data_IF_544914785545
#
_entry.id   IF_544914785545
#
_cell.length_a   1.000
_cell.length_b   1.000
_cell.length_c   1.000
_cell.angle_alpha   90.00
_cell.angle_beta   90.00
_cell.angle_gamma   90.00
#
_symmetry.space_group_name_H-M   'P 1'
#
loop_
_entity.id
_entity.type
_entity.pdbx_description
1 polymer ?
#
# COMPACT_ATOMS: atom_id res chain seq x y z
N UNK A 1 -2.20 -21.04 -61.61
CA UNK A 1 -0.94 -22.06 -62.51
C UNK A 1 0.25 -21.90 -62.10
N UNK A 2 0.83 -23.22 -62.42
CA UNK A 2 2.80 -22.86 -61.77
C UNK A 2 3.20 -22.98 -60.19
N UNK A 3 3.05 -24.36 -59.92
CA UNK A 3 4.47 -25.21 -59.82
C UNK A 3 5.14 -25.34 -58.71
N UNK A 4 5.24 -25.36 -57.49
CA UNK A 4 5.95 -26.89 -57.08
C UNK A 4 7.48 -26.64 -57.00
N UNK A 5 8.19 -26.23 -56.22
CA UNK A 5 9.00 -27.68 -55.89
C UNK A 5 9.07 -28.08 -54.49
N UNK A 6 9.37 -29.39 -54.29
CA UNK A 6 9.62 -30.25 -53.00
C UNK A 6 11.20 -30.87 -52.78
N UNK A 7 11.85 -31.15 -51.99
CA UNK A 7 12.97 -31.47 -51.56
C UNK A 7 13.46 -31.82 -50.32
N UNK A 8 12.78 -32.80 -49.53
CA UNK A 8 13.73 -34.30 -49.35
C UNK A 8 14.73 -34.08 -48.59
N UNK A 9 14.76 -34.59 -47.49
CA UNK A 9 16.10 -36.00 -46.56
C UNK A 9 17.68 -35.27 -46.77
N UNK A 10 17.65 -35.55 -45.41
CA UNK A 10 18.50 -36.33 -44.94
C UNK A 10 18.67 -36.22 -43.04
N UNK A 11 18.13 -37.28 -42.32
CA UNK A 11 18.68 -37.29 -41.06
C UNK A 11 20.31 -38.04 -40.91
N UNK A 12 20.18 -36.88 -39.88
CA UNK A 12 21.94 -37.85 -38.86
C UNK A 12 21.35 -38.74 -37.40
N UNK A 13 20.90 -39.62 -37.24
CA UNK A 13 20.83 -39.80 -35.71
C UNK A 13 22.56 -40.29 -35.22
N UNK A 14 22.71 -39.68 -34.13
CA UNK A 14 24.11 -39.90 -33.41
C UNK A 14 23.72 -40.73 -32.01
N UNK A 15 24.11 -41.58 -31.89
CA UNK A 15 23.96 -42.69 -31.19
C UNK A 15 25.01 -42.31 -29.98
N UNK A 16 25.19 -42.27 -29.13
CA UNK A 16 26.96 -42.51 -28.28
C UNK A 16 26.04 -43.62 -27.28
N UNK A 17 26.94 -44.77 -27.28
CA UNK A 17 26.30 -46.11 -25.80
C UNK A 17 27.97 -46.36 -25.93
N UNK A 18 28.17 -46.06 -24.53
CA UNK A 18 29.78 -46.85 -24.47
C UNK A 18 30.00 -46.59 -22.60
N UNK A 19 29.08 -47.78 -21.83
CA UNK A 19 29.84 -49.31 -21.57
C UNK A 19 30.83 -49.00 -20.51
N UNK A 20 30.11 -49.58 -19.36
CA UNK A 20 30.89 -50.37 -18.20
C UNK A 20 32.68 -50.42 -18.01
N UNK A 21 32.95 -49.74 -16.66
CA UNK A 21 33.64 -50.94 -15.84
C UNK A 21 33.45 -50.63 -14.44
N UNK A 22 33.44 -52.16 -13.67
CA UNK A 22 33.18 -51.99 -11.98
C UNK A 22 34.85 -52.88 -11.45
N UNK A 23 35.09 -52.65 -10.43
CA UNK A 23 35.54 -52.88 -9.29
C UNK A 23 35.18 -52.25 -7.94
N UNK A 24 34.29 -53.26 -7.29
CA UNK A 24 34.74 -54.75 -6.36
C UNK A 24 35.95 -54.84 -5.56
N UNK A 25 35.70 -54.94 -4.06
CA UNK A 25 36.38 -55.09 -2.65
C UNK A 25 37.17 -54.16 -2.20
N UNK A 26 37.36 -54.69 -0.63
CA UNK A 26 37.18 -55.23 0.07
C UNK A 26 37.07 -54.79 1.80
N UNK A 27 36.36 -55.27 3.02
CA UNK A 27 36.77 -55.19 3.96
C UNK A 27 37.98 -54.87 4.41
N UNK A 28 38.19 -54.33 5.92
CA UNK A 28 38.80 -55.32 7.02
C UNK A 28 39.31 -53.78 8.15
N UNK A 29 38.50 -53.54 9.39
CA UNK A 29 38.89 -53.97 10.68
C UNK A 29 39.57 -52.76 11.55
N UNK A 30 39.09 -52.76 12.95
CA UNK A 30 39.88 -52.10 14.02
C UNK A 30 38.70 -51.54 14.97
N UNK A 31 38.30 -52.42 16.11
CA UNK A 31 37.86 -52.30 16.98
C UNK A 31 38.88 -51.12 17.86
N UNK A 32 38.52 -50.36 18.81
CA UNK A 32 38.70 -50.56 20.40
C UNK A 32 37.43 -49.42 21.10
N UNK A 33 37.25 -50.13 22.57
CA UNK A 33 36.37 -50.18 22.99
C UNK A 33 37.26 -49.37 24.70
N UNK A 34 36.83 -48.17 25.64
CA UNK A 34 36.32 -48.28 26.64
C UNK A 34 35.96 -47.03 27.09
N UNK A 35 34.92 -47.15 27.79
CA UNK A 35 34.08 -47.07 28.96
C UNK A 35 34.95 -45.50 29.67
N UNK A 36 33.86 -44.99 30.43
CA UNK A 36 34.09 -44.28 31.87
C UNK A 36 33.68 -43.47 32.51
N UNK A 37 32.40 -43.60 33.16
CA UNK A 37 31.27 -42.94 34.20
C UNK A 37 31.08 -41.39 34.48
N UNK A 38 29.66 -41.30 34.26
CA UNK A 38 29.52 -40.37 35.29
C UNK A 38 29.83 -38.43 35.70
N UNK A 39 28.40 -37.90 35.47
CA UNK A 39 28.43 -36.91 36.69
C UNK A 39 26.62 -35.75 36.04
N UNK A 40 26.31 -35.82 37.38
CA UNK A 40 24.84 -35.49 37.64
C UNK A 40 25.25 -33.73 36.88
N UNK A 41 23.61 -33.29 37.15
CA UNK A 41 23.25 -32.37 37.59
C UNK A 41 23.52 -30.76 36.70
N UNK A 42 22.62 -30.26 35.74
CA UNK A 42 21.63 -29.53 36.36
C UNK A 42 20.74 -29.05 35.05
N UNK A 43 19.26 -29.51 35.08
CA UNK A 43 18.17 -28.84 34.26
C UNK A 43 18.50 -27.36 34.49
N UNK A 44 18.76 -26.86 33.59
CA UNK A 44 17.81 -25.40 33.02
C UNK A 44 16.93 -25.37 31.92
N UNK A 45 15.84 -25.72 32.02
CA UNK A 45 14.81 -25.03 31.24
C UNK A 45 15.09 -23.38 30.49
N UNK A 46 16.46 -23.66 29.57
CA UNK A 46 16.36 -22.68 28.75
C UNK A 46 15.24 -22.51 27.53
N UNK A 47 14.27 -22.02 27.59
CA UNK A 47 12.90 -21.77 26.54
C UNK A 47 13.62 -20.86 25.39
N UNK A 48 14.50 -21.94 24.70
CA UNK A 48 14.85 -21.24 23.83
C UNK A 48 13.91 -21.00 22.71
N UNK A 49 13.33 -19.60 22.50
CA UNK A 49 12.46 -18.62 22.31
C UNK A 49 12.89 -18.87 20.91
N UNK A 50 12.41 -20.22 19.86
CA UNK A 50 12.39 -20.15 18.19
C UNK A 50 12.31 -19.03 17.55
N UNK A 51 12.90 -18.18 17.49
CA UNK A 51 13.28 -17.09 16.32
C UNK A 51 12.19 -18.08 14.65
N UNK A 52 11.33 -18.43 14.61
CA UNK A 52 10.89 -18.91 13.37
C UNK A 52 11.25 -18.45 12.27
N UNK A 53 12.14 -18.78 11.63
CA UNK A 53 12.86 -18.46 10.23
C UNK A 53 11.59 -18.75 9.53
N UNK A 54 11.39 -17.70 8.75
CA UNK A 54 10.51 -17.68 7.40
C UNK A 54 10.96 -19.19 6.90
N UNK A 55 9.60 -19.50 6.55
CA UNK A 55 9.43 -20.97 5.52
C UNK A 55 9.93 -20.14 4.42
N UNK A 56 11.26 -20.19 4.05
CA UNK A 56 11.34 -19.63 2.47
C UNK A 56 10.76 -20.30 1.18
N UNK A 57 10.19 -19.86 0.53
CA UNK A 57 9.36 -20.87 -0.49
C UNK A 57 10.43 -20.73 -1.66
N UNK A 58 10.69 -21.89 -2.03
CA UNK A 58 11.50 -21.93 -3.43
C UNK A 58 10.27 -21.67 -4.16
N UNK A 59 11.60 -21.00 -5.55
CA UNK A 59 10.72 -20.82 -6.94
C UNK A 59 10.52 -22.11 -7.33
N UNK A 60 8.74 -21.89 -7.67
CA UNK A 60 7.93 -23.11 -8.27
C UNK A 60 8.02 -22.88 -9.92
N UNK A 61 8.67 -23.38 -10.55
CA UNK A 61 8.55 -23.64 -12.14
C UNK A 61 7.36 -23.66 -12.53
N UNK A 62 5.73 -22.98 -12.81
CA UNK A 62 4.45 -22.94 -13.00
C UNK A 62 4.35 -22.84 -14.67
N UNK A 63 4.41 -24.02 -15.34
CA UNK A 63 3.91 -23.63 -16.81
C UNK A 63 2.53 -22.88 -17.01
N UNK A 64 2.19 -22.10 -17.58
CA UNK A 64 0.83 -21.09 -17.42
C UNK A 64 1.08 -20.13 -18.38
N UNK A 65 0.20 -19.76 -19.08
CA UNK A 65 -0.74 -18.46 -20.02
C UNK A 65 -0.55 -17.26 -19.03
N UNK A 66 -0.80 -17.03 -18.06
CA UNK A 66 -1.15 -15.44 -17.32
C UNK A 66 0.24 -15.39 -16.35
N UNK A 67 0.36 -14.19 -17.16
CA UNK A 67 1.93 -13.85 -15.95
C UNK A 67 2.05 -12.46 -15.56
N UNK A 68 2.30 -12.23 -14.46
CA UNK A 68 2.23 -11.15 -13.27
C UNK A 68 3.34 -10.36 -13.45
N UNK A 69 3.93 -9.70 -13.93
CA UNK A 69 5.40 -8.87 -13.78
C UNK A 69 5.24 -7.97 -12.90
N UNK A 70 5.96 -7.66 -11.93
CA UNK A 70 6.10 -6.65 -10.62
C UNK A 70 7.33 -6.57 -11.01
N UNK A 71 7.40 -5.43 -11.88
CA UNK A 71 8.80 -5.00 -12.60
C UNK A 71 9.44 -3.91 -12.16
N UNK A 72 10.59 -4.26 -11.19
CA UNK A 72 11.68 -3.23 -10.49
C UNK A 72 12.07 -1.89 -10.90
N UNK A 73 11.03 -1.00 -10.76
CA UNK A 73 11.42 0.53 -11.06
C UNK A 73 11.53 1.46 -9.80
N UNK A 74 12.18 0.64 -8.98
CA UNK A 74 12.52 1.18 -7.48
C UNK A 74 11.56 1.27 -6.77
N UNK A 75 11.50 2.63 -6.20
CA UNK A 75 10.16 3.20 -5.45
C UNK A 75 9.52 3.76 -5.93
N UNK A 76 8.41 2.70 -6.29
CA UNK A 76 7.54 2.95 -7.83
C UNK A 76 6.48 1.50 -8.04
N UNK A 77 5.63 1.91 -8.60
CA UNK A 77 4.68 0.69 -9.59
C UNK A 77 4.63 0.52 -10.72
N UNK A 78 4.87 -0.79 -11.30
CA UNK A 78 4.68 -0.75 -13.02
C UNK A 78 4.55 -2.52 -13.11
N UNK A 79 2.95 -2.78 -13.61
CA UNK A 79 2.91 -3.91 -13.18
C UNK A 79 2.33 -4.69 -14.48
N UNK A 80 3.26 -5.24 -15.47
CA UNK A 80 2.66 -5.77 -17.07
C UNK A 80 1.83 -7.16 -16.13
N UNK A 81 0.80 -7.25 -17.00
CA UNK A 81 0.08 -8.66 -17.12
C UNK A 81 -0.15 -8.81 -18.14
N UNK A 82 0.31 -10.62 -18.57
CA UNK A 82 0.20 -11.11 -20.04
C UNK A 82 -1.05 -11.99 -19.93
N UNK A 83 -1.92 -12.44 -20.71
CA UNK A 83 -2.06 -13.54 -20.73
C UNK A 83 -2.57 -13.86 -22.24
N UNK A 84 -1.70 -15.18 -22.98
CA UNK A 84 -0.94 -15.59 -24.53
C UNK A 84 -0.99 -14.18 -25.15
N UNK A 85 -2.13 -13.88 -25.68
CA UNK A 85 -1.89 -12.55 -26.48
C UNK A 85 -2.13 -11.28 -26.30
N UNK A 86 -3.05 -11.49 -24.97
CA UNK A 86 -3.46 -10.17 -24.42
C UNK A 86 -2.77 -9.80 -23.32
N UNK A 87 -2.75 -8.42 -22.91
CA UNK A 87 -2.15 -7.46 -22.17
C UNK A 87 -2.30 -6.26 -21.42
N UNK A 88 -1.34 -6.09 -20.55
CA UNK A 88 -2.37 -4.69 -19.35
C UNK A 88 -1.56 -4.44 -18.74
N UNK A 89 -0.95 -3.14 -18.59
CA UNK A 89 0.06 -2.47 -17.57
C UNK A 89 -1.02 -1.74 -17.08
N UNK A 90 -0.67 -1.92 -15.70
CA UNK A 90 -0.79 -1.13 -14.40
C UNK A 90 0.01 -0.03 -13.81
N UNK A 91 0.06 1.22 -13.79
CA UNK A 91 1.55 2.12 -13.86
C UNK A 91 2.70 1.92 -14.39
N UNK A 92 3.49 3.06 -14.60
CA UNK A 92 4.46 2.91 -15.56
C UNK A 92 5.87 2.88 -14.62
N UNK A 93 5.68 3.18 -13.10
CA UNK A 93 6.94 3.72 -12.81
C UNK A 93 7.11 4.95 -12.59
N UNK A 94 8.08 5.53 -11.99
CA UNK A 94 8.39 7.48 -11.88
C UNK A 94 8.47 7.68 -13.37
N UNK A 95 8.70 9.04 -13.73
CA UNK A 95 8.94 9.87 -14.81
C UNK A 95 10.09 9.18 -16.03
N UNK A 96 11.35 8.88 -14.30
CA UNK A 96 13.00 8.35 -15.04
C UNK A 96 12.53 7.00 -15.95
N UNK A 97 12.06 6.43 -15.03
CA UNK A 97 11.22 5.03 -15.92
C UNK A 97 11.05 4.44 -17.61
N UNK A 98 10.50 5.48 -17.58
CA UNK A 98 9.60 5.66 -18.96
C UNK A 98 10.05 4.56 -19.93
N UNK A 99 11.28 4.96 -20.13
CA UNK A 99 11.84 4.26 -21.76
C UNK A 99 12.56 2.98 -21.31
N UNK A 100 12.57 3.04 -19.95
CA UNK A 100 12.91 1.54 -19.20
C UNK A 100 11.89 0.23 -19.86
N UNK A 101 10.76 1.09 -19.31
CA UNK A 101 9.25 0.25 -19.19
C UNK A 101 8.80 -0.19 -20.51
N UNK A 102 9.34 0.63 -21.00
CA UNK A 102 8.96 0.46 -22.58
C UNK A 102 9.65 -0.86 -23.38
N UNK A 103 10.62 -0.55 -23.28
CA UNK A 103 11.56 -1.28 -23.33
C UNK A 103 11.86 -2.68 -23.08
N UNK A 104 11.28 -2.77 -21.58
CA UNK A 104 10.76 -4.07 -21.01
C UNK A 104 9.84 -4.44 -21.55
N UNK A 105 8.50 -3.81 -22.22
CA UNK A 105 7.60 -4.37 -22.56
C UNK A 105 8.12 -4.42 -23.82
N UNK A 106 8.63 -4.28 -24.91
CA UNK A 106 9.08 -4.86 -26.60
C UNK A 106 9.77 -5.78 -26.25
N UNK A 107 10.71 -5.97 -24.92
CA UNK A 107 11.11 -7.27 -24.66
C UNK A 107 10.41 -8.42 -24.79
N UNK A 108 9.43 -8.25 -23.89
CA UNK A 108 8.57 -9.52 -23.55
C UNK A 108 7.35 -9.96 -24.57
N UNK A 109 7.69 -8.99 -25.95
CA UNK A 109 7.19 -9.35 -27.20
C UNK A 109 5.55 -8.67 -27.09
N UNK A 110 5.55 -7.62 -26.50
CA UNK A 110 4.20 -7.04 -26.43
C UNK A 110 3.93 -5.62 -27.62
N UNK A 111 3.18 -6.17 -28.55
CA UNK A 111 2.40 -4.93 -29.60
C UNK A 111 1.70 -4.35 -29.29
N UNK A 112 0.62 -4.96 -28.72
CA UNK A 112 -0.27 -3.56 -28.46
C UNK A 112 -0.82 -4.12 -26.91
N UNK A 113 -1.27 -3.12 -25.80
CA UNK A 113 -2.00 -3.27 -24.44
C UNK A 113 -3.23 -3.19 -24.89
N UNK A 114 -4.08 -3.76 -23.97
CA UNK A 114 -5.41 -3.91 -24.22
C UNK A 114 -5.95 -3.13 -23.43
N UNK A 115 -5.31 -2.92 -22.09
CA UNK A 115 -5.24 -1.87 -21.41
C UNK A 115 -4.11 -1.58 -20.46
N UNK A 116 -4.28 0.06 -20.31
CA UNK A 116 -3.75 0.52 -19.36
C UNK A 116 -4.38 1.47 -18.61
N UNK A 117 -3.97 1.34 -17.06
CA UNK A 117 -4.58 1.84 -16.04
C UNK A 117 -3.44 2.65 -14.99
N UNK A 118 -3.74 3.65 -14.87
CA UNK A 118 -2.75 4.69 -14.10
C UNK A 118 -3.94 5.25 -12.75
N UNK A 119 -3.39 3.66 -11.77
CA UNK A 119 -4.25 3.80 -10.56
C UNK A 119 -4.33 5.45 -9.93
N UNK A 120 -3.38 6.32 -9.55
CA UNK A 120 -3.68 7.64 -9.45
C UNK A 120 -2.28 8.68 -9.79
N UNK A 121 -3.25 9.94 -9.58
CA UNK A 121 -1.95 10.70 -10.14
C UNK A 121 -0.37 11.29 -9.52
N UNK A 122 0.26 9.95 -8.75
CA UNK A 122 1.35 10.17 -8.54
C UNK A 122 2.16 9.88 -9.60
N UNK A 123 3.63 10.31 -9.07
CA UNK A 123 4.67 10.53 -10.20
C UNK A 123 4.85 8.72 -10.32
N UNK A 124 5.58 8.46 -9.10
CA UNK A 124 5.98 6.72 -8.80
C UNK A 124 5.00 6.20 -9.61
N UNK A 125 3.64 6.32 -9.95
CA UNK A 125 2.47 5.44 -10.82
C UNK A 125 2.70 5.66 -11.90
N UNK A 126 2.44 6.84 -12.31
CA UNK A 126 1.61 7.57 -13.82
C UNK A 126 2.75 8.07 -14.34
N UNK A 127 4.30 8.10 -14.49
CA UNK A 127 5.69 8.86 -14.35
C UNK A 127 5.86 8.16 -15.78
N UNK A 128 5.94 7.28 -16.00
CA UNK A 128 6.72 6.30 -17.10
C UNK A 128 5.26 6.17 -18.34
N UNK A 129 3.87 6.43 -17.56
CA UNK A 129 3.32 5.94 -18.61
C UNK A 129 2.95 6.82 -20.10
N UNK A 130 3.01 8.62 -20.21
CA UNK A 130 3.54 9.00 -21.54
C UNK A 130 4.25 8.40 -22.12
N UNK A 131 5.26 8.06 -22.28
CA UNK A 131 6.55 7.38 -22.83
C UNK A 131 5.42 5.74 -23.33
N UNK A 132 5.09 5.03 -22.24
CA UNK A 132 3.96 3.67 -22.72
C UNK A 132 2.85 4.00 -23.90
N UNK A 133 2.40 5.39 -23.28
CA UNK A 133 0.94 5.81 -24.26
C UNK A 133 1.52 6.19 -25.63
N UNK A 134 2.81 6.84 -25.96
CA UNK A 134 3.24 7.44 -27.35
C UNK A 134 4.03 5.80 -27.74
N UNK A 135 4.50 4.79 -27.37
CA UNK A 135 5.15 3.75 -27.81
C UNK A 135 3.70 2.58 -28.62
N UNK A 136 2.86 2.66 -27.55
CA UNK A 136 2.18 1.36 -27.96
C UNK A 136 0.91 1.49 -28.44
N UNK A 137 0.46 1.05 -29.25
CA UNK A 137 -1.30 0.54 -29.44
C UNK A 137 -1.53 0.10 -28.07
N UNK A 138 -3.15 1.10 -28.02
CA UNK A 138 -3.87 0.40 -26.53
C UNK A 138 -5.37 0.66 -26.49
N UNK A 139 -5.79 0.14 -26.37
CA UNK A 139 -7.22 -0.18 -26.24
C UNK A 139 -8.24 0.62 -25.33
N UNK A 140 -7.67 0.56 -24.01
CA UNK A 140 -8.43 1.57 -23.19
C UNK A 140 -7.79 1.93 -21.84
N UNK A 141 -7.86 3.16 -21.32
CA UNK A 141 -6.76 3.87 -20.68
C UNK A 141 -8.49 4.18 -19.68
N UNK A 142 -7.71 3.76 -18.98
CA UNK A 142 -8.26 3.60 -17.23
C UNK A 142 -7.60 4.84 -16.49
N UNK A 143 -8.31 5.68 -15.14
CA UNK A 143 -7.46 6.63 -14.55
C UNK A 143 -9.11 7.39 -14.24
N UNK A 144 -8.40 7.53 -12.82
CA UNK A 144 -9.58 7.99 -11.77
C UNK A 144 -10.05 9.48 -12.16
N UNK A 145 -11.09 10.31 -11.62
CA UNK A 145 -11.58 11.25 -11.91
C UNK A 145 -10.27 12.64 -11.27
N UNK A 146 -9.56 11.84 -10.05
CA UNK A 146 -8.55 13.05 -9.76
C UNK A 146 -7.56 13.45 -11.01
N UNK A 147 -7.93 15.13 -11.10
CA UNK A 147 -6.97 16.05 -11.48
C UNK A 147 -6.10 16.13 -10.25
N UNK A 148 -4.81 16.39 -11.27
CA UNK A 148 -3.53 17.00 -10.14
C UNK A 148 -2.80 17.98 -11.75
N UNK A 149 -1.97 18.97 -11.26
CA UNK A 149 -1.63 20.13 -11.52
C UNK A 149 0.08 19.88 -11.49
N UNK A 150 0.48 18.58 -11.16
CA UNK A 150 2.00 18.30 -12.14
C UNK A 150 2.76 18.19 -13.18
N UNK A 151 3.96 18.41 -13.25
CA UNK A 151 3.96 18.20 -14.90
C UNK A 151 4.10 16.77 -15.82
N UNK A 152 3.88 15.67 -14.52
CA UNK A 152 3.78 14.26 -14.82
C UNK A 152 2.49 13.81 -15.26
N UNK A 153 1.32 14.17 -14.86
CA UNK A 153 0.08 14.64 -15.20
C UNK A 153 -0.33 14.75 -15.92
N UNK A 154 -0.12 16.57 -16.52
CA UNK A 154 -0.07 16.99 -17.60
C UNK A 154 0.69 16.31 -18.74
N UNK A 155 1.46 15.27 -18.54
CA UNK A 155 2.42 14.82 -19.78
C UNK A 155 1.53 13.78 -20.36
N UNK A 156 0.97 13.20 -18.80
CA UNK A 156 0.12 11.86 -19.25
C UNK A 156 -1.41 12.38 -19.98
N UNK A 157 -1.72 13.10 -19.52
CA UNK A 157 -2.82 13.64 -20.56
C UNK A 157 -2.76 14.29 -21.78
N UNK A 158 -1.54 14.74 -22.05
CA UNK A 158 -0.80 15.35 -23.33
C UNK A 158 -0.92 14.34 -24.22
N UNK A 159 -0.42 13.18 -23.88
CA UNK A 159 -0.27 11.66 -24.54
C UNK A 159 -1.39 11.00 -24.88
N UNK A 160 -2.40 11.27 -23.83
CA UNK A 160 -3.51 10.47 -24.10
C UNK A 160 -4.43 11.19 -25.16
N UNK A 161 -4.36 12.22 -25.08
CA UNK A 161 -4.96 13.52 -26.26
C UNK A 161 -4.40 13.61 -27.40
N UNK A 162 -3.15 13.71 -27.74
CA UNK A 162 -2.58 13.45 -28.79
C UNK A 162 -2.59 11.95 -29.76
N UNK A 163 -3.08 11.03 -28.47
CA UNK A 163 -3.72 9.65 -29.50
C UNK A 163 -4.63 9.98 -29.55
N UNK A 164 -5.35 10.59 -29.43
CA UNK A 164 -6.97 10.80 -29.84
C UNK A 164 -8.17 9.34 -28.65
N UNK A 165 -6.99 9.10 -27.81
CA UNK A 165 -7.59 8.18 -26.88
C UNK A 165 -9.00 9.41 -25.79
N UNK A 166 -9.72 8.28 -25.10
CA UNK A 166 -10.83 8.74 -24.01
C UNK A 166 -10.40 7.67 -22.82
N UNK A 167 -10.11 8.55 -21.67
CA UNK A 167 -9.96 8.23 -20.20
C UNK A 167 -11.22 7.29 -19.72
N UNK A 168 -11.12 6.14 -19.21
CA UNK A 168 -12.10 5.51 -18.96
C UNK A 168 -12.11 5.62 -17.16
N UNK A 169 -13.21 6.15 -16.49
CA UNK A 169 -13.08 6.36 -15.41
C UNK A 169 -13.66 5.09 -14.95
N UNK A 170 -12.90 4.49 -13.57
CA UNK A 170 -13.21 3.30 -12.98
C UNK A 170 -14.80 3.21 -12.57
N UNK A 171 -15.09 2.26 -12.37
CA UNK A 171 -16.52 2.11 -11.81
C UNK A 171 -16.55 0.82 -10.45
N UNK A 172 -16.66 0.74 -9.46
CA UNK A 172 -16.64 -0.28 -8.70
C UNK A 172 -17.25 -1.08 -8.66
N UNK A 173 -17.24 -2.57 -9.04
CA UNK A 173 -18.53 -3.49 -9.99
C UNK A 173 -18.34 -3.54 -11.27
N UNK A 174 -17.41 -2.77 -11.99
CA UNK A 174 -17.19 -3.35 -13.77
C UNK A 174 -16.43 -3.92 -13.93
N UNK A 175 -16.74 -4.96 -14.76
CA UNK A 175 -15.69 -6.10 -14.99
C UNK A 175 -15.21 -5.90 -16.64
N UNK A 176 -14.40 -6.22 -16.83
CA UNK A 176 -13.64 -6.66 -18.22
C UNK A 176 -12.93 -7.71 -18.00
N UNK A 177 -12.20 -8.52 -19.37
CA UNK A 177 -11.39 -9.36 -20.06
C UNK A 177 -10.12 -8.91 -20.12
N UNK A 178 -9.41 -9.96 -20.00
CA UNK A 178 -8.42 -9.92 -20.55
C UNK A 178 -7.49 -11.43 -20.56
N UNK A 179 -7.66 -11.50 -22.50
CA UNK A 179 -8.13 -12.95 -22.38
C UNK A 179 -9.03 -13.54 -21.65
N UNK A 180 -8.36 -15.16 -21.16
CA UNK A 180 -9.39 -15.50 -20.27
C UNK A 180 -9.66 -15.22 -19.12
N UNK A 181 -8.68 -14.37 -18.16
CA UNK A 181 -8.90 -13.84 -16.93
C UNK A 181 -10.14 -12.13 -16.86
N UNK A 182 -10.72 -12.68 -15.44
CA UNK A 182 -11.86 -11.73 -15.32
C UNK A 182 -10.85 -10.95 -14.28
N UNK A 183 -10.58 -9.64 -14.70
CA UNK A 183 -10.99 -8.38 -13.93
C UNK A 183 -12.29 -7.70 -13.38
N UNK A 184 -12.19 -7.49 -11.82
CA UNK A 184 -12.79 -6.34 -11.64
C UNK A 184 -12.07 -4.97 -10.80
N UNK A 185 -12.97 -3.80 -11.14
CA UNK A 185 -12.89 -2.75 -10.75
C UNK A 185 -13.33 -2.81 -9.16
N UNK A 186 -12.83 -2.29 -7.78
CA UNK A 186 -13.33 -2.48 -6.48
C UNK A 186 -13.09 -1.30 -5.86
N UNK A 187 -12.24 -0.32 -6.46
CA UNK A 187 -11.80 0.85 -6.39
C UNK A 187 -11.78 2.11 -7.29
N UNK A 188 -11.65 3.45 -6.88
CA UNK A 188 -12.26 4.25 -6.03
C UNK A 188 -13.32 4.02 -5.77
N UNK A 189 -14.35 4.14 -4.73
CA UNK A 189 -15.73 4.80 -4.22
C UNK A 189 -16.32 5.36 -5.79
N UNK A 190 -17.48 5.10 -6.14
CA UNK A 190 -17.81 6.71 -7.11
C UNK A 190 -17.85 7.75 -6.42
N UNK A 191 -17.94 8.48 -7.39
CA UNK A 191 -18.31 10.12 -6.67
C UNK A 191 -18.14 10.82 -5.18
N UNK A 192 -16.76 10.11 -4.71
CA UNK A 192 -16.11 10.59 -3.99
C UNK A 192 -14.88 11.28 -4.44
N UNK A 193 -14.69 12.57 -3.16
CA UNK A 193 -13.65 13.39 -3.19
C UNK A 193 -12.82 12.68 -1.96
N UNK A 194 -11.45 12.78 -2.36
CA UNK A 194 -10.67 12.17 -1.72
C UNK A 194 -9.99 13.55 -0.41
N UNK A 195 -9.25 13.39 0.56
CA UNK A 195 -7.76 14.28 0.63
C UNK A 195 -7.16 13.84 0.56
N UNK A 196 -6.46 12.68 0.51
CA UNK A 196 -5.42 11.70 0.12
C UNK A 196 -5.75 11.49 -1.56
N UNK A 197 -4.54 11.72 -1.95
CA UNK A 197 -4.64 11.43 -3.49
C UNK A 197 -4.17 9.86 -4.14
N UNK A 198 -3.90 9.18 -3.01
CA UNK A 198 -3.71 7.75 -2.80
C UNK A 198 -5.19 6.76 -2.46
N UNK A 199 -5.94 7.55 -2.27
CA UNK A 199 -7.24 6.60 -2.31
C UNK A 199 -8.14 6.90 -3.54
N UNK A 200 -7.55 7.49 -3.92
CA UNK A 200 -8.37 7.44 -5.94
C UNK A 200 -7.17 6.34 -6.43
N UNK A 201 -6.83 5.30 -5.75
CA UNK A 201 -5.90 4.19 -6.47
C UNK A 201 -7.03 3.38 -7.39
N UNK A 202 -7.42 3.18 -8.29
CA UNK A 202 -7.86 1.91 -8.86
C UNK A 202 -7.58 0.48 -8.22
N UNK A 203 -8.25 0.42 -7.75
CA UNK A 203 -8.13 -1.56 -7.00
C UNK A 203 -8.51 -2.52 -8.11
N UNK A 204 -8.07 -3.57 -8.36
CA UNK A 204 -8.52 -4.24 -9.69
C UNK A 204 -7.96 -5.42 -8.85
N UNK A 205 -9.37 -6.52 -8.97
CA UNK A 205 -9.04 -7.58 -8.61
C UNK A 205 -9.30 -8.73 -10.14
N UNK A 206 -8.05 -9.61 -10.26
CA UNK A 206 -8.39 -10.11 -11.44
C UNK A 206 -8.00 -11.93 -11.05
N UNK A 207 -9.06 -12.28 -11.57
CA UNK A 207 -9.03 -14.11 -11.55
C UNK A 207 -8.80 -14.69 -12.71
N UNK A 208 -8.47 -15.97 -12.86
CA UNK A 208 -7.94 -16.68 -13.28
C UNK A 208 -8.05 -18.04 -13.24
N UNK A 209 -8.87 -19.16 -13.97
CA UNK A 209 -9.55 -20.13 -13.04
C UNK A 209 -9.50 -20.12 -11.58
N UNK A 210 -9.14 -20.98 -10.70
CA UNK A 210 -9.20 -20.87 -9.62
C UNK A 210 -7.81 -19.75 -8.71
N UNK A 211 -7.27 -19.23 -9.77
CA UNK A 211 -6.41 -18.30 -8.81
C UNK A 211 -6.57 -16.98 -8.95
N UNK A 212 -6.28 -16.10 -8.57
CA UNK A 212 -6.63 -14.90 -8.00
C UNK A 212 -5.53 -13.49 -7.82
N UNK A 213 -5.39 -12.35 -7.71
CA UNK A 213 -4.40 -11.39 -8.13
C UNK A 213 -5.77 -10.12 -7.35
N UNK A 214 -4.88 -9.34 -6.31
CA UNK A 214 -5.52 -7.85 -5.64
C UNK A 214 -4.31 -7.16 -6.41
N UNK A 215 -4.35 -6.25 -7.48
CA UNK A 215 -3.81 -4.72 -7.30
C UNK A 215 -4.37 -3.60 -6.58
N UNK A 216 -3.67 -2.61 -5.59
CA UNK A 216 -4.06 -1.75 -4.65
C UNK A 216 -3.42 -0.77 -4.99
N UNK A 217 -2.58 -0.46 -6.07
CA UNK A 217 -1.79 0.95 -5.98
C UNK A 217 -1.52 1.46 -4.44
N UNK A 218 -1.90 2.49 -4.40
CA UNK A 218 -1.43 3.35 -3.03
C UNK A 218 -2.78 3.20 -1.99
N UNK A 219 -3.76 2.78 -2.40
CA UNK A 219 -5.09 3.03 -1.68
C UNK A 219 -5.05 2.64 -0.17
N UNK A 220 -5.27 3.61 0.62
CA UNK A 220 -5.34 3.65 2.25
C UNK A 220 -6.49 3.18 2.92
N UNK A 221 -6.49 3.41 4.14
CA UNK A 221 -7.10 2.39 5.17
C UNK A 221 -8.50 3.22 4.99
N UNK A 222 -8.53 4.38 4.47
CA UNK A 222 -10.14 4.64 3.73
C UNK A 222 -10.57 3.90 3.18
N UNK A 223 -9.87 4.15 1.54
CA UNK A 223 -9.96 3.49 0.64
C UNK A 223 -10.46 1.84 1.17
N UNK A 224 -9.58 1.16 1.60
CA UNK A 224 -9.42 0.04 2.29
C UNK A 224 -11.13 -0.17 3.28
N UNK A 225 -11.38 1.15 3.89
CA UNK A 225 -12.53 0.57 4.52
C UNK A 225 -13.76 0.60 3.64
N UNK A 226 -13.93 1.48 2.64
CA UNK A 226 -15.12 1.71 1.46
C UNK A 226 -15.09 0.71 0.88
N UNK A 227 -13.71 -0.60 0.20
CA UNK A 227 -13.82 -1.24 -0.21
C UNK A 227 -14.44 -2.38 0.43
N UNK A 228 -14.12 -2.70 1.74
CA UNK A 228 -15.02 -3.39 2.65
C UNK A 228 -16.17 -3.15 3.27
N UNK A 229 -16.77 -2.01 2.87
CA UNK A 229 -17.91 -1.67 3.03
C UNK A 229 -18.92 -1.89 1.94
N UNK A 230 -18.60 -1.97 0.48
CA UNK A 230 -18.45 -2.40 -0.90
C UNK A 230 -19.30 -4.29 -0.68
N UNK A 231 -19.15 -4.73 -0.05
CA UNK A 231 -18.81 -6.25 -0.32
C UNK A 231 -18.51 -6.88 -1.28
N UNK A 232 -17.27 -5.90 -2.11
CA UNK A 232 -17.15 -7.36 -2.87
C UNK A 232 -16.51 -7.94 -2.84
N UNK A 233 -16.52 -9.27 -3.14
CA UNK A 233 -15.13 -10.36 -3.02
C UNK A 233 -14.08 -9.81 -3.66
N UNK A 234 -13.19 -9.76 -2.64
CA UNK A 234 -11.74 -9.37 -2.51
C UNK A 234 -10.72 -10.32 -1.98
N UNK A 235 -11.37 -11.13 -2.15
CA UNK A 235 -10.40 -12.66 -1.76
C UNK A 235 -9.77 -12.77 -2.68
N UNK A 236 -7.54 -12.77 -2.70
CA UNK A 236 -7.08 -13.20 -3.46
C UNK A 236 -5.97 -14.11 -3.00
N UNK A 237 -5.18 -15.09 -4.15
CA UNK A 237 -3.93 -15.63 -3.57
C UNK A 237 -2.77 -14.90 -3.58
N UNK A 238 -2.56 -13.68 -4.23
CA UNK A 238 -1.53 -12.65 -4.37
C UNK A 238 -1.81 -11.58 -4.22
N UNK A 239 -1.63 -10.96 -3.23
CA UNK A 239 -1.96 -9.33 -2.75
C UNK A 239 -0.75 -8.47 -3.10
N UNK A 240 -0.65 -7.48 -4.05
CA UNK A 240 0.16 -6.15 -4.42
C UNK A 240 -0.14 -5.37 -3.02
N UNK A 241 1.26 -5.38 -1.92
CA UNK A 241 0.69 -4.78 -1.05
C UNK A 241 1.13 -3.27 -1.07
N UNK A 242 0.26 -2.33 -0.27
CA UNK A 242 -0.71 -0.93 -0.83
C UNK A 242 0.26 -0.07 -0.55
N UNK A 243 0.98 1.13 -1.18
CA UNK A 243 1.44 1.87 -0.69
C UNK A 243 2.94 1.85 -0.52
N UNK A 244 3.27 0.66 -1.68
CA UNK A 244 4.61 0.43 -1.02
C UNK A 244 5.27 -0.09 0.24
N UNK A 245 4.21 -0.61 1.34
CA UNK A 245 4.35 -1.36 2.38
C UNK A 245 4.25 -0.57 2.95
N UNK A 246 3.77 0.93 2.77
CA UNK A 246 3.35 2.03 4.56
C UNK A 246 2.58 1.36 4.84
N UNK A 247 2.83 2.26 6.21
CA UNK A 247 1.25 1.76 7.45
C UNK A 247 0.25 2.38 7.33
N UNK A 248 0.16 3.13 6.51
CA UNK A 248 -1.09 3.90 5.88
C UNK A 248 -2.41 3.17 5.37
N UNK A 249 -1.44 2.16 4.94
CA UNK A 249 -1.96 1.02 4.21
C UNK A 249 -2.12 -0.80 4.52
N UNK A 250 -2.81 -1.36 4.04
CA UNK A 250 -2.61 -3.31 4.50
C UNK A 250 -3.32 -3.06 6.06
N UNK A 251 -4.62 -2.45 6.20
CA UNK A 251 -4.99 -2.73 7.59
C UNK A 251 -5.52 -4.28 8.03
N UNK A 252 -5.55 -4.02 9.22
CA UNK A 252 -5.40 -6.00 9.73
C UNK A 252 -6.85 -6.36 8.78
N UNK A 253 -7.88 -5.87 8.98
CA UNK A 253 -9.18 -6.08 8.69
C UNK A 253 -9.28 -6.23 7.36
N UNK A 254 -8.63 -5.54 6.14
CA UNK A 254 -8.39 -5.45 5.00
C UNK A 254 -7.79 -7.06 4.55
N UNK A 255 -5.87 -6.81 5.51
CA UNK A 255 -5.50 -8.67 5.13
C UNK A 255 -6.40 -9.60 5.44
N UNK A 256 -7.15 -9.70 6.40
CA UNK A 256 -8.26 -10.17 7.18
C UNK A 256 -9.24 -11.14 5.90
N UNK A 257 -9.55 -9.91 5.16
CA UNK A 257 -10.86 -9.90 4.04
C UNK A 257 -10.15 -10.78 2.59
N UNK A 258 -9.15 -9.88 2.58
CA UNK A 258 -7.94 -10.38 1.30
C UNK A 258 -7.42 -11.86 1.64
N UNK A 259 -7.20 -12.45 2.65
CA UNK A 259 -6.62 -13.40 3.11
C UNK A 259 -5.52 -14.10 2.04
N UNK A 260 -4.50 -13.06 1.40
CA UNK A 260 -3.91 -13.66 0.53
C UNK A 260 -2.95 -14.84 1.42
N UNK A 261 -2.78 -15.99 0.37
CA UNK A 261 -1.22 -16.93 0.06
C UNK A 261 -0.15 -16.10 -0.02
N UNK A 262 0.32 -15.13 -0.73
CA UNK A 262 1.34 -14.20 -1.43
C UNK A 262 1.29 -12.94 -0.86
N UNK A 263 2.39 -12.17 -0.60
CA UNK A 263 2.39 -10.67 -0.92
C UNK A 263 3.62 -10.14 -1.61
N UNK A 264 3.08 -9.27 -2.56
CA UNK A 264 4.47 -8.71 -2.90
C UNK A 264 4.43 -7.38 -2.81
N UNK A 265 5.41 -6.81 -2.83
CA UNK A 265 5.46 -5.40 -2.32
C UNK A 265 6.84 -4.88 -3.33
N UNK A 266 6.50 -3.99 -3.89
CA UNK A 266 7.26 -2.97 -5.03
C UNK A 266 7.88 -1.46 -4.29
N UNK A 267 8.89 -1.87 -4.17
CA UNK A 267 9.65 -1.15 -3.38
C UNK A 267 11.76 -0.97 -3.86
N UNK A 268 12.02 0.30 -3.22
CA UNK A 268 13.18 0.58 -3.30
C UNK A 268 14.50 -0.02 -2.13
N UNK A 269 15.65 -0.60 -1.97
CA UNK A 269 16.31 -0.81 -1.34
C UNK A 269 16.68 0.67 -0.65
N UNK A 270 16.35 1.04 0.66
CA UNK A 270 16.99 1.99 1.19
C UNK A 270 16.50 3.49 0.68
N UNK A 271 14.90 3.40 0.46
CA UNK A 271 14.32 4.49 -0.17
C UNK A 271 14.40 5.83 1.07
N UNK A 272 13.86 6.79 1.29
CA UNK A 272 13.55 7.81 2.08
C UNK A 272 12.61 7.83 2.56
N UNK A 273 11.11 6.95 2.20
CA UNK A 273 9.82 6.62 2.88
C UNK A 273 10.31 5.69 3.88
N UNK A 274 11.06 4.86 4.33
CA UNK A 274 11.42 3.73 5.26
C UNK A 274 10.40 2.65 4.95
N UNK A 275 10.25 2.64 3.32
CA UNK A 275 9.12 1.31 2.91
C UNK A 275 10.70 0.13 2.67
N UNK A 276 9.40 -1.11 2.87
CA UNK A 276 8.27 -1.67 4.14
C UNK A 276 8.70 -0.92 5.24
N UNK A 277 7.83 -0.62 6.00
CA UNK A 277 7.53 -0.09 7.49
C UNK A 277 7.66 -1.51 8.02
N UNK A 278 7.88 -1.48 9.08
CA UNK A 278 8.15 -2.54 9.96
C UNK A 278 6.46 -2.86 11.29
N UNK A 279 5.08 -2.12 10.73
CA UNK A 279 4.40 -2.37 11.21
C UNK A 279 4.20 -3.12 9.91
N UNK A 280 3.88 -3.22 8.82
CA UNK A 280 3.48 -3.68 7.79
C UNK A 280 3.96 -5.01 7.57
N UNK A 281 5.27 -5.06 7.34
CA UNK A 281 6.17 -6.56 7.96
C UNK A 281 5.49 -7.57 8.94
N UNK A 282 5.36 -6.41 10.38
CA UNK A 282 5.18 -7.29 11.24
C UNK A 282 3.16 -8.24 11.23
N UNK A 283 2.42 -6.82 10.55
CA UNK A 283 1.14 -7.42 10.09
C UNK A 283 1.05 -9.22 8.91
N UNK A 284 2.46 -9.06 8.14
CA UNK A 284 2.65 -10.21 6.54
C UNK A 284 3.19 -11.45 7.58
N UNK A 285 4.47 -11.28 8.77
CA UNK A 285 4.83 -11.78 9.58
C UNK A 285 4.14 -13.00 10.69
N UNK A 286 3.53 -11.89 11.29
CA UNK A 286 2.30 -12.75 12.04
C UNK A 286 1.22 -13.13 11.63
N UNK A 287 0.62 -13.34 10.12
CA UNK A 287 -0.01 -14.17 8.99
C UNK A 287 0.50 -15.15 8.18
N UNK A 288 2.08 -15.62 8.35
CA UNK A 288 2.77 -16.17 8.17
C UNK A 288 2.89 -16.37 6.67
N UNK A 289 2.70 -15.02 5.97
CA UNK A 289 2.37 -14.73 4.23
C UNK A 289 3.68 -14.75 4.01
N UNK A 290 4.15 -15.55 2.98
CA UNK A 290 5.52 -15.21 2.44
C UNK A 290 5.48 -13.80 1.82
N UNK A 291 6.42 -12.74 1.15
CA UNK A 291 6.90 -11.64 0.74
C UNK A 291 7.55 -12.02 -0.17
N UNK A 292 7.36 -11.35 -1.35
CA UNK A 292 8.43 -10.92 -2.53
C UNK A 292 8.67 -9.55 -3.03
N UNK A 293 9.64 -9.03 -3.00
CA UNK A 293 9.93 -7.94 -2.65
C UNK A 293 10.93 -7.12 -4.18
N UNK A 294 10.75 -6.79 -4.62
CA UNK A 294 11.59 -5.99 -5.77
C UNK A 294 13.23 -5.51 -5.55
N UNK A 295 13.29 -5.07 -4.64
CA UNK A 295 14.23 -4.47 -3.82
C UNK A 295 15.33 -5.70 -3.10
N UNK A 296 14.80 -6.70 -3.08
CA UNK A 296 15.42 -7.45 -2.97
C UNK A 296 15.64 -8.91 -3.94
N UNK A 297 14.73 -9.09 -4.60
CA UNK A 297 14.86 -10.21 -5.81
C UNK A 297 14.91 -9.56 -7.42
N UNK A 298 15.11 -8.18 -7.32
CA UNK A 298 14.48 -7.25 -8.70
C UNK A 298 13.04 -7.44 -9.39
N UNK A 299 13.27 -7.64 -10.61
CA UNK A 299 11.63 -8.12 -11.71
C UNK A 299 11.09 -9.55 -10.71
N UNK A 300 9.96 -9.22 -10.23
CA UNK A 300 9.20 -10.37 -9.97
C UNK A 300 8.18 -10.82 -11.06
N UNK A 301 8.28 -12.27 -11.34
CA UNK A 301 7.02 -12.72 -12.02
C UNK A 301 6.10 -13.59 -11.28
N UNK A 302 5.13 -13.60 -11.15
CA UNK A 302 4.16 -14.41 -10.92
C UNK A 302 3.49 -14.93 -12.28
N UNK A 303 3.69 -16.63 -12.20
CA UNK A 303 3.14 -17.23 -13.01
C UNK A 303 1.88 -18.40 -12.52
N UNK A 304 0.52 -18.47 -13.41
CA UNK A 304 -0.08 -19.09 -12.84
C UNK A 304 -0.86 -19.86 -14.45
N UNK A 305 -1.46 -21.00 -14.16
CA UNK A 305 -2.21 -21.82 -15.09
C UNK A 305 -3.25 -22.25 -14.77
N UNK A 306 -3.97 -21.38 -13.87
CA UNK A 306 -5.46 -21.52 -13.46
C UNK A 306 -6.11 -22.41 -12.54
N UNK A 307 -4.61 -23.31 -12.15
CA UNK A 307 -4.89 -24.14 -10.86
C UNK A 307 -3.78 -23.40 -9.44
N UNK A 308 -2.67 -23.05 -10.01
CA UNK A 308 -1.63 -23.09 -9.09
C UNK A 308 -0.65 -21.22 -9.48
N UNK A 309 0.04 -21.00 -8.67
CA UNK A 309 0.58 -19.65 -8.66
C UNK A 309 2.25 -19.83 -8.47
N UNK A 310 3.21 -19.56 -9.19
CA UNK A 310 4.82 -20.03 -9.54
C UNK A 310 5.46 -18.43 -9.22
N UNK A 311 6.40 -18.52 -8.66
CA UNK A 311 7.00 -17.56 -8.82
C UNK A 311 8.34 -17.50 -9.55
N UNK A 312 9.21 -16.64 -10.14
CA UNK A 312 10.49 -16.96 -10.82
C UNK A 312 11.52 -17.08 -9.61
N UNK A 313 11.33 -16.53 -8.82
CA UNK A 313 12.38 -15.84 -7.25
C UNK A 313 11.90 -16.99 -6.09
N UNK A 314 12.42 -16.42 -4.77
CA UNK A 314 12.58 -17.31 -3.71
C UNK A 314 11.44 -16.33 -2.92
N UNK A 315 11.00 -16.24 -1.65
CA UNK A 315 10.24 -15.40 -1.00
C UNK A 315 11.49 -14.48 -0.35
N UNK A 316 10.89 -13.57 -0.34
CA UNK A 316 11.86 -12.50 0.19
C UNK A 316 12.12 -12.51 1.86
N UNK A 317 12.64 -11.59 2.44
CA UNK A 317 13.06 -11.67 4.05
C UNK A 317 11.75 -10.20 4.76
N UNK A 318 11.47 -10.18 6.02
CA UNK A 318 10.35 -9.92 6.47
C UNK A 318 11.20 -8.47 7.47
N UNK A 319 12.43 -8.54 6.80
CA UNK A 319 13.40 -7.34 7.11
C UNK A 319 12.59 -5.93 6.76
N UNK A 320 12.51 -4.97 7.31
CA UNK A 320 11.86 -3.25 7.26
C UNK A 320 13.25 -1.91 6.78
N UNK A 321 12.84 -1.55 6.32
CA UNK A 321 13.72 -0.21 6.42
C UNK A 321 13.61 0.91 7.88
N UNK A 322 14.67 0.66 8.28
CA UNK A 322 14.94 1.65 9.60
C UNK A 322 15.84 3.03 9.07
N UNK A 323 14.72 4.00 8.88
CA UNK A 323 15.70 4.94 8.41
C UNK A 323 16.50 5.76 9.91
N UNK A 324 16.23 5.12 11.17
CA UNK A 324 16.77 5.18 12.01
C UNK A 324 18.38 5.01 12.36
N UNK A 325 19.55 5.39 10.87
CA UNK A 325 20.29 5.11 11.13
C UNK A 325 21.37 6.13 11.89
N UNK A 326 21.19 6.42 13.13
CA UNK A 326 22.61 7.54 13.61
C UNK A 326 21.63 8.31 14.81
N UNK A 327 21.15 8.08 15.42
CA UNK A 327 21.51 8.17 16.95
C UNK A 327 21.04 7.14 18.09
N UNK A 328 22.72 6.80 18.65
CA UNK A 328 22.72 6.36 19.67
C UNK A 328 21.84 7.08 21.08
N UNK A 329 20.80 6.59 21.48
CA UNK A 329 20.09 7.03 22.62
C UNK A 329 20.91 6.58 23.65
N UNK A 330 21.78 7.38 24.21
CA UNK A 330 22.04 6.75 25.90
C UNK A 330 21.16 6.90 26.39
N UNK A 331 20.34 5.95 27.43
CA UNK A 331 19.49 5.87 27.83
C UNK A 331 19.81 7.02 29.83
N UNK A 332 19.59 7.96 29.85
CA UNK A 332 19.35 8.48 30.99
C UNK A 332 17.84 9.22 30.86
N UNK A 333 17.44 8.57 32.20
CA UNK A 333 15.99 9.04 32.91
C UNK A 333 15.83 10.07 33.46
N UNK A 334 15.79 11.16 33.40
CA UNK A 334 15.49 12.47 34.60
C UNK A 334 13.97 12.23 35.16
N UNK A 335 13.99 11.77 36.08
CA UNK A 335 13.63 11.83 37.55
C UNK A 335 13.16 13.49 37.64
N UNK A 336 12.29 13.77 38.16
CA UNK A 336 11.35 15.02 38.09
C UNK A 336 11.80 15.25 39.60
N UNK A 337 13.00 16.42 40.33
CA UNK A 337 13.37 17.11 40.66
C UNK A 337 12.22 18.68 41.46
N UNK A 338 11.34 18.71 42.51
CA UNK A 338 10.29 19.31 43.01
C UNK A 338 11.49 20.38 43.50
N UNK A 339 11.33 21.57 43.04
CA UNK A 339 12.11 22.81 43.85
C UNK A 339 10.82 23.88 43.60
N UNK A 340 10.35 24.32 45.00
CA UNK A 340 10.17 25.50 45.53
C UNK A 340 10.76 26.79 45.47
N UNK A 341 10.70 27.97 44.63
CA UNK A 341 10.81 28.88 45.95
C UNK A 341 10.42 30.28 45.07
N UNK A 342 9.65 30.58 46.15
CA UNK A 342 9.34 32.14 46.19
C UNK A 342 10.02 33.08 46.58
N UNK A 343 10.36 34.31 45.80
CA UNK A 343 9.24 35.23 46.71
C UNK A 343 9.40 36.81 46.46
N UNK A 344 8.51 37.48 46.41
CA UNK A 344 9.18 39.41 46.30
C UNK A 344 7.90 40.18 44.91
N UNK A 345 7.36 41.61 44.86
CA UNK A 345 5.84 41.62 45.74
C UNK A 345 6.38 43.02 45.18
N UNK A 346 4.89 43.28 45.12
CA UNK A 346 4.06 44.90 45.16
C UNK A 346 3.51 45.37 43.78
N UNK A 347 2.46 46.14 43.13
CA UNK A 347 1.32 46.88 44.78
C UNK A 347 -0.01 46.77 43.52
N UNK A 348 -0.57 46.95 44.85
CA UNK A 348 -2.21 46.76 44.22
C UNK A 348 -2.50 48.72 43.44
N UNK A 349 -3.48 48.61 42.80
CA UNK A 349 -4.66 49.97 43.09
C UNK A 349 -5.47 49.76 41.90
N UNK A 350 -6.70 50.06 42.83
CA UNK A 350 -8.09 50.37 41.85
C UNK A 350 -8.18 51.18 41.42
N UNK A 351 -9.48 51.79 40.83
CA UNK A 351 -9.75 53.12 39.98
C UNK A 351 -10.59 52.96 38.80
N UNK A 352 -11.81 53.20 39.25
CA UNK A 352 -12.95 54.10 38.08
C UNK A 352 -12.79 54.86 37.28
N UNK A 353 -12.90 55.26 35.99
CA UNK A 353 -13.23 56.56 35.89
C UNK A 353 -14.31 56.41 34.49
N UNK A 354 -15.37 57.19 34.37
CA UNK A 354 -16.33 57.23 33.09
C UNK A 354 -16.15 58.02 31.97
N UNK A 355 -16.82 57.80 30.63
CA UNK A 355 -18.08 58.89 30.17
C UNK A 355 -17.61 58.47 28.42
N UNK A 356 -18.87 58.70 27.90
CA UNK A 356 -18.98 59.37 26.82
C UNK A 356 -20.55 58.39 26.01
N UNK A 357 -21.19 59.17 26.28
CA UNK A 357 -22.87 58.95 25.73
C UNK A 357 -23.03 60.69 25.06
N UNK A 358 -23.61 60.68 24.14
CA UNK A 358 -24.38 61.87 23.79
C UNK A 358 -25.40 61.93 22.70
N UNK A 359 -26.32 62.61 22.59
CA UNK A 359 -28.20 62.04 22.46
C UNK A 359 -28.33 62.76 21.11
N UNK A 360 -29.27 62.05 20.78
CA UNK A 360 -30.85 62.75 20.09
C UNK A 360 -30.87 63.53 18.99
N UNK A 361 -31.26 63.74 17.72
CA UNK A 361 -32.21 64.58 17.41
C UNK A 361 -33.36 64.05 16.46
N UNK A 362 -34.56 64.21 16.12
CA UNK A 362 -35.76 62.87 15.48
C UNK A 362 -35.60 63.65 13.70
N UNK A 363 -37.05 62.59 12.56
CA UNK A 363 -37.59 63.09 12.61
C UNK A 363 -38.57 61.53 11.79
N UNK A 364 -39.43 61.35 11.94
CA UNK A 364 -40.89 60.59 11.74
C UNK A 364 -40.95 59.70 10.59
N UNK A 365 -41.95 59.11 10.80
CA UNK A 365 -42.96 58.06 9.84
C UNK A 365 -42.18 56.58 9.26
N UNK A 366 -43.02 55.60 10.07
CA UNK A 366 -42.84 54.47 9.16
C UNK A 366 -43.76 53.32 9.70
N UNK A 367 -44.51 53.10 10.49
CA UNK A 367 -45.50 52.03 11.34
C UNK A 367 -45.05 50.88 11.38
N UNK A 368 -45.10 50.52 12.70
CA UNK A 368 -44.91 49.41 13.18
C UNK A 368 -46.22 48.15 12.97
N UNK A 369 -46.15 47.23 12.59
CA UNK A 369 -47.18 46.05 12.70
C UNK A 369 -46.60 45.06 13.18
N UNK A 370 -47.16 44.75 14.49
CA UNK A 370 -47.14 43.33 15.63
C UNK A 370 -47.82 41.88 15.29
N UNK A 371 -46.61 41.18 15.41
CA UNK A 371 -47.67 39.99 15.62
C UNK A 371 -47.11 38.84 16.37
N UNK A 372 -48.11 38.58 17.60
CA UNK A 372 -47.34 37.56 18.70
C UNK A 372 -46.48 35.60 18.55
N UNK A 373 -46.07 35.95 19.36
CA UNK A 373 -45.63 34.39 20.05
C UNK A 373 -46.51 33.30 19.58
N UNK A 374 -46.52 32.09 19.18
CA UNK A 374 -47.35 30.88 19.30
C UNK A 374 -45.71 29.81 19.49
N UNK A 375 -45.56 28.93 19.98
CA UNK A 375 -44.80 27.96 20.58
C UNK A 375 -46.33 27.03 20.41
N UNK A 376 -46.12 26.08 19.85
CA UNK A 376 -46.57 24.68 19.77
C UNK A 376 -45.97 23.64 19.21
N UNK A 377 -45.44 22.31 19.78
CA UNK A 377 -44.78 21.27 19.21
C UNK A 377 -45.58 20.57 17.56
N UNK A 378 -44.62 20.04 17.03
CA UNK A 378 -45.58 19.20 16.39
C UNK A 378 -44.16 18.45 15.55
N UNK A 379 -43.78 17.08 15.99
CA UNK A 379 -42.71 15.87 15.95
C UNK A 379 -41.92 16.15 14.31
N UNK A 380 -40.66 16.22 14.49
CA UNK A 380 -39.83 16.15 13.41
C UNK A 380 -39.15 14.62 13.32
N UNK A 381 -39.32 14.30 12.59
CA UNK A 381 -38.06 12.79 12.53
C UNK A 381 -36.74 13.88 11.69
N UNK A 382 -35.97 13.57 12.47
CA UNK A 382 -34.45 14.65 11.77
C UNK A 382 -33.60 13.44 11.68
N UNK A 383 -33.43 13.48 10.66
CA UNK A 383 -31.67 12.90 9.65
C UNK A 383 -30.56 13.02 10.81
N UNK A 384 -30.11 11.93 10.70
CA UNK A 384 -29.08 12.06 10.67
C UNK A 384 -28.03 12.87 10.32
N UNK A 385 -27.17 13.96 11.13
CA UNK A 385 -26.03 14.51 10.99
C UNK A 385 -25.04 14.15 11.24
N UNK A 386 -24.25 13.27 10.21
CA UNK A 386 -22.71 12.98 10.30
C UNK A 386 -21.93 14.20 10.91
N UNK A 387 -21.26 14.61 12.14
CA UNK A 387 -20.65 15.60 12.48
C UNK A 387 -18.83 15.19 12.58
N UNK A 388 -18.55 16.00 11.40
CA UNK A 388 -17.12 15.78 11.41
C UNK A 388 -16.67 16.42 13.22
N UNK A 389 -15.39 15.74 13.11
CA UNK A 389 -14.78 15.47 14.81
C UNK A 389 -14.55 17.69 15.19
N UNK A 390 -15.33 18.39 14.97
CA UNK A 390 -15.10 19.49 15.71
C UNK A 390 -15.34 18.94 17.50
N UNK A 391 -14.17 19.40 17.91
CA UNK A 391 -14.31 19.49 18.91
C UNK A 391 -13.65 18.29 19.99
N UNK A 392 -13.34 17.15 19.05
CA UNK A 392 -12.40 15.97 19.80
C UNK A 392 -11.35 16.43 20.12
N UNK A 393 -10.65 15.28 20.31
CA UNK A 393 -8.96 14.97 20.31
C UNK A 393 -8.72 14.50 19.43
N UNK A 394 -7.27 14.38 18.88
CA UNK A 394 -6.69 14.05 17.67
C UNK A 394 -5.33 13.63 18.58
N UNK A 395 -5.64 12.02 18.24
CA UNK A 395 -4.28 11.38 18.41
C UNK A 395 -3.91 10.80 17.22
N UNK A 396 -2.64 10.90 17.16
CA UNK A 396 -1.92 10.47 15.68
C UNK A 396 -0.07 9.87 16.51
N UNK A 397 0.01 9.01 15.55
CA UNK A 397 1.89 9.03 16.10
C UNK A 397 3.41 9.54 14.88
N UNK A 398 4.22 10.54 15.97
CA UNK A 398 4.68 11.60 15.72
C UNK A 398 6.46 10.76 14.68
N UNK A 399 6.62 11.47 14.23
CA UNK A 399 8.36 10.84 13.82
C UNK A 399 9.14 9.88 14.30
N UNK A 400 8.61 10.19 15.79
CA UNK A 400 9.64 9.63 16.70
C UNK A 400 8.88 7.89 17.26
N UNK A 401 7.68 7.86 16.56
CA UNK A 401 7.11 6.53 16.81
C UNK A 401 6.31 6.86 18.06
N UNK A 402 5.92 7.40 18.79
CA UNK A 402 5.67 7.86 20.09
C UNK A 402 3.89 8.69 19.29
N UNK A 403 2.84 7.98 20.46
CA UNK A 403 1.57 8.24 20.26
C UNK A 403 1.34 9.80 21.06
N UNK A 404 1.02 10.90 20.02
CA UNK A 404 0.78 12.02 20.90
C UNK A 404 -0.87 12.57 20.58
N UNK A 405 -1.28 13.02 21.39
CA UNK A 405 -2.87 13.49 21.43
C UNK A 405 -2.81 15.12 21.19
N UNK A 406 -3.76 15.43 20.73
CA UNK A 406 -3.77 17.30 20.37
C UNK A 406 -5.10 17.49 20.57
N UNK A 407 -5.01 18.56 21.16
CA UNK A 407 -6.10 19.04 22.07
C UNK A 407 -7.02 20.61 21.15
N UNK A 408 -8.26 20.72 21.27
CA UNK A 408 -8.81 21.63 20.29
C UNK A 408 -8.22 23.21 20.55
N UNK A 409 -8.03 24.34 20.29
CA UNK A 409 -6.85 25.40 20.40
C UNK A 409 -5.79 24.67 20.36
N UNK A 410 -5.14 23.45 20.63
CA UNK A 410 -3.92 23.62 20.63
C UNK A 410 -2.47 23.97 19.38
N UNK A 411 -1.39 24.23 19.76
CA UNK A 411 -0.75 24.89 18.51
C UNK A 411 -0.38 23.77 17.17
N UNK A 412 -0.53 23.00 17.44
CA UNK A 412 -0.46 21.31 16.17
C UNK A 412 -1.94 21.41 16.09
N UNK A 413 -3.16 21.15 16.81
CA UNK A 413 -4.35 20.73 16.69
C UNK A 413 -4.83 20.74 14.97
N UNK A 414 -4.61 21.67 14.37
CA UNK A 414 -5.65 22.35 13.00
C UNK A 414 -4.42 21.75 12.11
N UNK A 415 -3.45 21.43 12.27
CA UNK A 415 -2.17 20.75 11.35
C UNK A 415 -1.93 19.05 11.65
N UNK A 416 -2.58 18.14 12.25
CA UNK A 416 -2.31 16.87 12.83
C UNK A 416 -3.88 16.82 11.64
N UNK A 417 -3.31 15.62 10.94
CA UNK A 417 -3.83 14.80 10.72
C UNK A 417 -4.28 13.52 11.48
N UNK A 418 -5.23 13.08 12.27
CA UNK A 418 -5.79 12.21 12.97
C UNK A 418 -5.38 10.80 13.00
N UNK A 419 -5.20 9.61 13.18
CA UNK A 419 -5.03 8.07 13.51
C UNK A 419 -5.91 7.88 14.47
N UNK A 420 -6.18 8.21 15.34
CA UNK A 420 -7.16 8.39 16.57
C UNK A 420 -8.14 9.10 16.69
N UNK A 421 -9.37 8.92 17.36
CA UNK A 421 -10.47 10.16 17.96
C UNK A 421 -10.44 10.09 19.35
N UNK A 422 -10.31 10.72 20.24
CA UNK A 422 -10.63 10.75 21.65
C UNK A 422 -12.01 11.88 22.03
N UNK A 423 -12.75 11.32 22.96
CA UNK A 423 -13.89 12.41 23.69
C UNK A 423 -13.50 13.18 24.74
N UNK A 424 -11.78 12.65 25.59
CA UNK A 424 -11.53 13.05 26.75
C UNK A 424 -9.78 12.53 26.39
N UNK A 425 -8.99 13.50 27.30
CA UNK A 425 -7.73 13.48 27.50
C UNK A 425 -7.68 12.18 28.25
N UNK A 426 -7.97 11.74 29.25
CA UNK A 426 -8.24 10.83 29.68
C UNK A 426 -8.73 9.50 28.84
N UNK A 427 -9.48 9.13 28.15
CA UNK A 427 -9.26 8.32 27.24
C UNK A 427 -8.13 7.94 26.02
N UNK A 428 -7.33 9.23 25.94
CA UNK A 428 -6.27 9.46 24.80
C UNK A 428 -5.06 8.65 25.75
N UNK A 429 -5.35 9.14 27.12
CA UNK A 429 -3.95 8.82 28.04
C UNK A 429 -4.23 7.23 28.57
N UNK A 430 -5.72 6.60 28.61
CA UNK A 430 -5.49 5.46 28.46
C UNK A 430 -5.28 4.35 27.25
N UNK A 431 -5.14 4.75 26.01
CA UNK A 431 -5.03 4.66 24.72
C UNK A 431 -3.15 4.61 24.98
N UNK A 432 -3.00 4.96 25.91
CA UNK A 432 -1.54 5.21 25.55
C UNK A 432 -0.96 6.22 24.79
N UNK A 433 -1.36 7.34 24.88
CA UNK A 433 -1.19 8.45 24.07
C UNK A 433 -1.02 9.66 25.07
N UNK A 434 0.32 10.48 25.04
CA UNK A 434 0.68 11.36 25.57
C UNK A 434 0.05 12.59 24.81
N UNK A 435 0.31 14.14 25.70
CA UNK A 435 -0.44 15.40 25.07
C UNK A 435 0.81 15.47 24.40
N UNK A 436 0.77 16.67 23.39
CA UNK A 436 1.28 17.00 21.96
C UNK A 436 1.96 18.31 22.90
N UNK A 437 3.66 18.15 23.34
CA UNK A 437 4.51 19.19 23.64
C UNK A 437 4.60 20.35 22.83
N UNK A 438 4.51 21.71 22.85
CA UNK A 438 4.53 22.61 22.03
C UNK A 438 6.59 22.35 21.51
#
# INVERSE_FOLDING_TARGET
>A
MKKFNKGLFLGIIISIMMIFTACSGSSSTGNNASKGKNSKNSSSLALKKSANESTSVNPKDIKGDLKVHFINVGQADSILITEKDHSMLIDGGNNADGTMVVDYLKKMGIKKLDYVVGTHPHEDHIGGLDNVINAFNIGKIYMPSKMNNTKTYKDVITAIKNKGMKITLPKPGDTFKLGDASCTIVAPKANKDYESVNDYSIVIKLTYGKTSFLFTGDAEALSESEILQGGYDIKADVLKIGHHGSRTSSTDAFLDKVSPKYAVISCEKGNDYGHPHKATMDKLKSRNIPVYRTDEAGTIVATSNGKEIGFNVKSGSYNYSDNNKGKSASSETPTPVIQKNANNNLTNNVGNINKGTTYKKDNNTGKTTVAKKTVNNTSKKTVVKQVSGQGKIKGNINSKGEKIYHVPGGAFYNKTNPEAWFNTEAEAQAAGYRRSKR
#
